data_IF_933948673826
#
_entry.id   IF_933948673826
#
_cell.length_a   1.000
_cell.length_b   1.000
_cell.length_c   1.000
_cell.angle_alpha   90.00
_cell.angle_beta   90.00
_cell.angle_gamma   90.00
#
_symmetry.space_group_name_H-M   'P 1'
#
loop_
_entity.id
_entity.type
_entity.pdbx_description
1 polymer ?
#
# COMPACT_ATOMS: atom_id res chain seq x y z
N UNK A 1 -6.79 -19.40 -18.95
CA UNK A 1 -7.12 -18.34 -18.40
C UNK A 1 -6.61 -17.13 -18.48
N UNK A 2 -7.27 -16.02 -17.52
CA UNK A 2 -6.58 -14.76 -17.45
C UNK A 2 -5.80 -14.11 -16.88
N UNK A 3 -4.75 -13.71 -16.95
CA UNK A 3 -3.86 -12.77 -15.85
C UNK A 3 -4.10 -11.53 -15.55
N UNK A 4 -3.97 -11.58 -14.08
CA UNK A 4 -5.24 -10.24 -13.28
C UNK A 4 -3.21 -9.67 -12.34
N UNK A 5 -3.41 -7.98 -13.08
CA UNK A 5 -2.20 -7.34 -12.32
C UNK A 5 -2.94 -6.48 -11.45
N UNK A 6 -2.43 -5.98 -10.51
CA UNK A 6 -2.90 -5.16 -9.30
C UNK A 6 -2.01 -3.83 -9.26
N UNK A 7 -1.76 -3.23 -9.49
CA UNK A 7 -0.55 -2.11 -9.53
C UNK A 7 -1.26 -0.81 -8.32
N UNK A 8 -0.14 -1.20 -7.41
CA UNK A 8 -0.98 0.05 -6.66
C UNK A 8 0.38 0.98 -6.15
N UNK A 9 0.13 2.17 -6.25
CA UNK A 9 0.92 3.11 -5.70
C UNK A 9 0.84 3.45 -4.20
N UNK A 10 1.84 4.20 -3.63
CA UNK A 10 1.73 4.28 -2.02
C UNK A 10 1.63 5.91 -1.41
N UNK A 11 0.40 6.30 -0.78
CA UNK A 11 0.18 7.71 -0.82
C UNK A 11 0.05 8.55 -2.31
N UNK A 12 -0.84 8.03 -3.04
CA UNK A 12 -1.06 8.33 -4.42
C UNK A 12 -2.10 9.64 -4.25
N UNK A 13 -2.29 10.93 -4.75
CA UNK A 13 -2.90 11.93 -4.24
C UNK A 13 -4.14 11.44 -6.03
N UNK A 14 -5.10 11.90 -5.65
CA UNK A 14 -6.26 11.07 -6.99
C UNK A 14 -5.91 12.46 -8.19
N UNK A 15 -5.34 13.66 -7.98
CA UNK A 15 -5.44 15.09 -8.51
C UNK A 15 -3.86 14.86 -9.26
N UNK A 16 -2.91 13.82 -8.49
CA UNK A 16 -1.48 13.30 -9.22
C UNK A 16 -1.59 12.67 -10.86
N UNK A 17 -2.76 12.94 -11.80
CA UNK A 17 -2.87 12.58 -12.39
C UNK A 17 -3.12 13.25 -13.64
N UNK A 18 -2.69 13.18 -15.23
CA UNK A 18 -3.26 13.81 -16.31
C UNK A 18 -4.85 13.65 -16.36
N UNK A 19 -5.03 11.88 -16.65
CA UNK A 19 -6.59 11.59 -16.75
C UNK A 19 -7.27 12.35 -15.34
N UNK A 20 -7.03 12.86 -14.55
CA UNK A 20 -7.71 13.14 -13.25
C UNK A 20 -7.80 14.79 -13.66
N UNK A 21 -6.80 15.39 -14.48
CA UNK A 21 -7.15 16.86 -14.67
C UNK A 21 -5.73 17.42 -14.06
N UNK A 22 -4.84 17.12 -14.20
CA UNK A 22 -3.25 17.92 -13.16
C UNK A 22 -2.88 18.67 -14.34
N UNK A 23 -2.67 20.01 -14.54
CA UNK A 23 -2.34 20.70 -15.25
C UNK A 23 -0.96 20.72 -15.01
N UNK A 24 0.26 19.93 -15.10
CA UNK A 24 1.65 19.99 -15.12
C UNK A 24 2.43 18.55 -14.94
N UNK A 25 1.61 17.63 -14.06
CA UNK A 25 2.16 16.23 -14.31
C UNK A 25 1.58 15.60 -14.95
N UNK A 26 2.63 14.78 -15.76
CA UNK A 26 2.34 14.01 -17.09
C UNK A 26 1.94 12.27 -16.60
N UNK A 27 1.38 11.88 -16.95
CA UNK A 27 0.97 10.27 -16.66
C UNK A 27 0.69 9.86 -18.03
N UNK A 28 1.20 9.46 -19.01
CA UNK A 28 1.16 9.39 -20.26
C UNK A 28 0.90 7.85 -20.23
N UNK A 29 0.94 6.98 -19.39
CA UNK A 29 1.31 5.50 -18.89
C UNK A 29 -0.56 5.11 -18.21
N UNK A 30 -0.92 5.99 -17.21
CA UNK A 30 -1.98 5.93 -16.75
C UNK A 30 -3.05 6.75 -17.05
N UNK A 31 -2.61 7.30 -18.07
CA UNK A 31 -3.84 8.33 -18.90
C UNK A 31 -4.03 7.28 -19.82
N UNK A 32 -3.03 6.39 -20.61
CA UNK A 32 -3.49 5.80 -21.66
C UNK A 32 -4.47 4.35 -20.56
N UNK A 33 -4.08 3.89 -19.60
CA UNK A 33 -5.05 3.01 -18.98
C UNK A 33 -6.36 2.78 -18.72
N UNK A 34 -6.36 4.74 -18.16
CA UNK A 34 -7.52 5.12 -18.12
C UNK A 34 -8.45 5.01 -19.10
N UNK A 35 -7.77 5.44 -20.45
CA UNK A 35 -8.58 5.51 -21.73
C UNK A 35 -9.08 3.96 -21.75
N UNK A 36 -8.01 2.81 -22.12
CA UNK A 36 -8.28 1.96 -22.19
C UNK A 36 -9.38 0.81 -21.53
N UNK A 37 -9.42 1.48 -20.42
CA UNK A 37 -10.39 0.99 -19.38
C UNK A 37 -11.55 1.43 -18.63
N UNK A 38 -11.52 1.73 -17.54
CA UNK A 38 -12.50 2.32 -16.31
C UNK A 38 -11.77 3.08 -15.56
N UNK A 39 -12.25 4.13 -15.46
CA UNK A 39 -11.67 5.43 -14.66
C UNK A 39 -12.95 5.54 -13.68
N UNK A 40 -12.72 4.98 -12.42
CA UNK A 40 -13.32 5.44 -10.78
C UNK A 40 -12.71 7.05 -10.43
N UNK A 41 -13.49 8.41 -11.27
CA UNK A 41 -13.34 9.25 -10.37
C UNK A 41 -13.37 9.81 -9.16
N UNK A 42 -14.06 8.55 -8.09
CA UNK A 42 -14.83 9.25 -7.19
C UNK A 42 -14.29 7.41 -6.41
N UNK A 43 -13.31 7.22 -5.93
CA UNK A 43 -12.81 6.39 -5.29
C UNK A 43 -12.32 6.72 -4.14
N UNK A 44 -12.29 6.43 -2.79
CA UNK A 44 -12.29 6.63 -1.78
C UNK A 44 -11.09 5.26 -0.61
N UNK A 45 -10.48 5.43 -0.19
CA UNK A 45 -9.56 4.76 0.96
C UNK A 45 -10.54 4.36 1.87
N UNK A 46 -10.22 3.05 2.45
CA UNK A 46 -10.97 2.99 3.57
C UNK A 46 -10.45 3.34 4.96
N UNK A 47 -9.27 3.87 5.02
CA UNK A 47 -9.04 4.39 5.78
C UNK A 47 -7.94 5.68 5.29
N UNK A 48 -7.48 6.54 6.34
CA UNK A 48 -6.14 7.36 5.29
C UNK A 48 -4.96 6.93 6.31
N UNK A 49 -4.83 5.71 6.49
CA UNK A 49 -3.86 5.38 6.63
C UNK A 49 -3.08 3.69 5.94
N UNK A 50 -1.70 3.76 6.12
CA UNK A 50 -0.79 2.58 4.94
C UNK A 50 -1.49 1.03 5.66
N UNK A 51 -1.06 0.46 7.09
CA UNK A 51 -1.88 -0.46 7.48
C UNK A 51 -3.28 -0.84 7.40
N UNK A 52 -3.90 0.10 7.80
CA UNK A 52 -5.32 -0.50 7.43
C UNK A 52 -6.00 -0.28 6.24
N UNK A 53 -5.80 0.18 5.24
CA UNK A 53 -5.97 0.34 3.70
C UNK A 53 -5.42 -0.65 3.10
N UNK A 54 -4.07 -1.37 3.40
CA UNK A 54 -4.28 -2.75 2.66
C UNK A 54 -4.48 -4.09 2.97
N UNK A 55 -5.08 -3.82 4.63
CA UNK A 55 -5.63 -4.76 5.03
C UNK A 55 -7.26 -4.93 4.78
N UNK A 56 -7.55 -3.96 4.80
CA UNK A 56 -9.13 -3.38 3.87
C UNK A 56 -9.55 -3.91 2.55
N UNK A 57 -7.93 -3.60 1.65
CA UNK A 57 -8.18 -4.22 0.39
C UNK A 57 -7.80 -5.30 0.37
N UNK A 58 -6.92 -6.13 1.13
CA UNK A 58 -6.44 -7.81 0.70
C UNK A 58 -8.22 -8.44 1.39
N UNK A 59 -8.43 -7.96 2.29
CA UNK A 59 -10.16 -8.63 3.06
C UNK A 59 -11.22 -8.22 2.71
N UNK A 60 -11.40 -7.20 1.21
CA UNK A 60 -12.61 -6.82 1.16
C UNK A 60 -13.34 -6.41 2.00
N UNK A 61 -13.28 -6.07 2.96
CA UNK A 61 -13.80 -5.63 4.14
C UNK A 61 -13.46 -3.80 4.76
N UNK A 62 -14.59 -3.25 5.49
CA UNK A 62 -14.39 -2.49 6.17
C UNK A 62 -12.81 -2.37 7.57
N UNK A 63 -12.43 -1.27 7.56
CA UNK A 63 -11.34 -1.31 9.01
C UNK A 63 -12.54 -2.04 10.31
N UNK A 64 -13.26 -1.08 10.41
CA UNK A 64 -14.49 -1.86 11.68
C UNK A 64 -14.89 -3.09 11.86
N UNK A 65 -14.83 -3.68 10.44
CA UNK A 65 -14.99 -5.04 10.71
C UNK A 65 -14.11 -5.97 10.57
N UNK A 66 -12.44 -6.00 10.04
CA UNK A 66 -11.48 -6.52 10.10
C UNK A 66 -10.25 -6.33 10.84
N UNK A 67 -10.92 -4.75 11.92
CA UNK A 67 -10.11 -4.48 13.18
C UNK A 67 -8.39 -4.56 13.22
N UNK A 68 -8.36 -3.71 11.56
CA UNK A 68 -6.91 -3.58 11.57
C UNK A 68 -6.42 -1.82 11.56
N UNK A 69 -6.83 -1.27 12.91
CA UNK A 69 -6.54 -0.03 12.93
C UNK A 69 -5.41 0.88 12.53
N UNK A 70 -4.92 0.22 12.41
CA UNK A 70 -3.44 1.10 12.79
C UNK A 70 -2.45 0.86 12.30
N UNK A 71 -1.27 1.63 12.71
CA UNK A 71 0.11 1.12 11.82
C UNK A 71 1.28 0.44 12.45
N UNK A 72 0.39 -0.35 13.60
CA UNK A 72 1.11 -1.44 14.57
C UNK A 72 0.16 -2.60 14.91
N UNK A 73 -0.94 -2.67 13.93
CA UNK A 73 -1.73 -3.97 13.67
C UNK A 73 -1.43 -4.33 12.37
N UNK A 74 -0.45 -4.89 11.80
CA UNK A 74 -0.38 -5.13 10.41
C UNK A 74 -1.39 -6.26 10.52
N UNK A 75 -1.96 -6.42 8.63
CA UNK A 75 -2.15 -7.31 8.23
C UNK A 75 -2.15 -8.84 8.33
N UNK A 76 -2.23 -10.32 9.32
CA UNK A 76 -1.54 -11.35 9.75
C UNK A 76 -2.19 -12.42 8.99
N UNK A 77 -2.82 -12.32 7.46
CA UNK A 77 -3.11 -13.51 7.24
C UNK A 77 -4.36 -14.50 7.91
N UNK A 78 -4.93 -14.17 9.46
CA UNK A 78 -6.27 -14.87 9.55
C UNK A 78 -7.18 -14.91 9.08
N UNK A 79 -7.80 -13.33 8.34
CA UNK A 79 -8.94 -13.24 7.52
C UNK A 79 -8.72 -13.40 6.18
N UNK A 80 -9.49 -14.33 5.36
CA UNK A 80 -9.58 -14.69 3.96
C UNK A 80 -8.59 -13.65 3.04
N UNK A 81 -7.81 -13.75 2.28
CA UNK A 81 -7.94 -12.09 1.33
C UNK A 81 -8.17 -12.58 -0.04
N UNK A 82 -8.61 -12.00 -1.25
CA UNK A 82 -8.63 -12.00 -2.56
C UNK A 82 -7.52 -12.73 -3.29
N UNK A 83 -6.14 -12.87 -2.65
CA UNK A 83 -4.92 -13.62 -2.76
C UNK A 83 -4.95 -15.18 -2.39
N UNK A 84 -5.48 -14.85 -1.38
CA UNK A 84 -5.75 -16.65 -0.83
C UNK A 84 -6.70 -17.03 -1.58
N UNK A 85 -8.17 -16.46 -2.22
CA UNK A 85 -9.33 -16.67 -3.10
C UNK A 85 -8.36 -17.25 -4.20
N UNK A 86 -7.54 -16.56 -4.85
CA UNK A 86 -6.96 -16.70 -6.25
C UNK A 86 -6.58 -18.01 -5.88
N UNK A 87 -5.33 -18.18 -5.12
CA UNK A 87 -4.18 -19.44 -4.88
C UNK A 87 -5.21 -20.53 -4.63
N UNK A 88 -6.36 -20.55 -3.99
CA UNK A 88 -7.47 -21.61 -3.98
C UNK A 88 -7.99 -22.10 -5.27
N UNK A 89 -7.92 -21.45 -6.36
CA UNK A 89 -8.98 -21.11 -7.47
C UNK A 89 -7.67 -21.95 -8.73
N UNK A 90 -6.23 -21.96 -8.27
CA UNK A 90 -5.01 -22.64 -9.37
C UNK A 90 -4.57 -21.65 -9.44
N UNK A 91 -4.57 -20.22 -9.37
CA UNK A 91 -3.72 -18.80 -9.58
C UNK A 91 -2.23 -19.35 -9.08
N UNK A 92 -1.40 -18.77 -9.55
CA UNK A 92 0.05 -18.47 -8.92
C UNK A 92 -0.19 -17.05 -8.33
N UNK A 93 0.05 -16.62 -7.26
CA UNK A 93 0.06 -15.52 -6.53
C UNK A 93 1.63 -14.58 -6.45
N UNK A 94 2.19 -13.69 -7.05
CA UNK A 94 3.47 -13.10 -6.89
C UNK A 94 2.92 -11.65 -6.31
N UNK A 95 3.43 -11.28 -5.63
CA UNK A 95 3.73 -9.99 -4.88
C UNK A 95 5.37 -9.38 -5.74
N UNK A 96 5.16 -8.44 -5.59
CA UNK A 96 7.08 -7.73 -5.81
C UNK A 96 6.31 -6.05 -5.05
N UNK A 97 7.32 -5.90 -4.15
CA UNK A 97 7.73 -4.67 -3.18
C UNK A 97 6.74 -4.06 -2.27
N UNK A 98 6.06 -2.95 -1.83
CA UNK A 98 5.79 -2.64 -0.43
C UNK A 98 4.30 -3.43 -0.20
N UNK A 99 4.15 -4.23 0.97
CA UNK A 99 2.84 -4.32 1.38
C UNK A 99 2.40 -4.39 2.85
N UNK A 100 3.55 -4.09 3.57
CA UNK A 100 3.12 -3.64 5.01
C UNK A 100 2.12 -4.40 5.88
N UNK A 101 2.40 -5.66 5.23
CA UNK A 101 1.94 -7.01 6.21
C UNK A 101 2.59 -7.23 7.43
N UNK A 102 2.11 -8.29 7.97
CA UNK A 102 3.12 -8.86 9.32
C UNK A 102 3.85 -10.21 8.31
N UNK A 103 5.27 -10.03 8.97
CA UNK A 103 6.27 -10.79 7.79
C UNK A 103 5.91 -12.16 8.48
N UNK A 104 6.66 -13.04 7.73
CA UNK A 104 6.09 -14.65 7.94
C UNK A 104 5.81 -14.97 8.06
N UNK A 105 3.56 -14.89 7.89
CA UNK A 105 2.73 -15.15 7.62
C UNK A 105 1.76 -15.69 6.26
N UNK A 106 0.77 -16.70 6.34
CA UNK A 106 0.35 -16.52 4.88
C UNK A 106 -0.52 -15.76 5.10
N UNK A 107 -0.11 -14.65 3.78
CA UNK A 107 -1.00 -13.72 3.50
C UNK A 107 -1.97 -13.91 2.59
N UNK A 108 -2.14 -15.22 1.82
CA UNK A 108 -2.41 -15.48 0.46
C UNK A 108 -1.85 -15.19 -0.66
N UNK A 109 -0.55 -14.42 -1.09
CA UNK A 109 0.72 -14.99 -1.78
C UNK A 109 1.51 -16.06 -1.65
N UNK A 110 1.86 -16.98 -2.83
CA UNK A 110 2.69 -18.12 -3.11
C UNK A 110 3.95 -17.19 -3.33
N UNK A 111 4.31 -16.29 -3.88
CA UNK A 111 5.81 -15.94 -3.71
C UNK A 111 5.48 -13.83 -3.47
N UNK A 112 6.59 -13.54 -2.66
CA UNK A 112 7.00 -12.38 -2.57
C UNK A 112 8.34 -11.70 -2.79
N UNK A 113 8.32 -10.85 -4.01
CA UNK A 113 9.74 -10.25 -4.31
C UNK A 113 10.02 -8.88 -4.07
N UNK A 114 11.00 -8.85 -3.28
CA UNK A 114 11.45 -8.03 -2.21
C UNK A 114 10.34 -6.89 -1.28
N UNK A 115 9.37 -7.89 -0.27
CA UNK A 115 8.93 -7.41 0.25
C UNK A 115 9.17 -5.97 1.09
N UNK A 116 8.52 -4.99 1.59
CA UNK A 116 8.43 -4.27 2.96
C UNK A 116 7.01 -4.64 3.57
N UNK A 117 7.26 -5.36 4.57
CA UNK A 117 6.78 -5.65 5.45
C UNK A 117 6.72 -4.40 6.79
N UNK A 118 5.71 -4.33 7.98
CA UNK A 118 5.78 -3.88 9.15
C UNK A 118 6.93 -4.14 9.37
N UNK A 119 7.71 -3.59 10.46
CA UNK A 119 9.16 -3.63 11.31
C UNK A 119 8.61 -4.18 12.44
N UNK A 120 8.67 -5.00 13.28
CA UNK A 120 8.24 -5.07 14.38
C UNK A 120 6.71 -5.37 15.01
N UNK A 121 6.43 -4.02 15.99
CA UNK A 121 4.83 -4.24 16.12
C UNK A 121 4.64 -2.94 15.55
N UNK A 122 5.36 -2.22 14.79
CA UNK A 122 5.29 -1.18 13.67
C UNK A 122 4.90 0.52 14.45
N UNK A 123 4.30 0.96 13.95
CA UNK A 123 4.01 2.52 14.49
C UNK A 123 3.44 2.83 15.94
N UNK A 124 4.06 2.11 16.95
CA UNK A 124 3.72 1.72 18.47
C UNK A 124 3.06 3.99 19.14
N UNK A 125 3.64 4.68 18.50
CA UNK A 125 3.88 6.10 18.97
C UNK A 125 2.48 6.56 18.54
N UNK A 126 2.08 6.12 17.55
CA UNK A 126 1.29 6.49 16.62
C UNK A 126 -0.40 6.44 17.38
N UNK A 127 -0.13 5.21 18.34
CA UNK A 127 -1.51 5.11 19.28
C UNK A 127 -1.37 5.56 20.42
N UNK A 128 -0.53 6.45 20.67
CA UNK A 128 -0.60 7.18 22.21
C UNK A 128 -1.25 8.67 21.87
N UNK A 129 -2.13 8.91 22.72
CA UNK A 129 -3.56 9.94 22.75
C UNK A 129 -2.78 10.85 23.79
N UNK A 130 -2.46 10.89 24.88
CA UNK A 130 -2.01 11.03 26.11
C UNK A 130 -0.64 11.60 26.14
N UNK A 131 -0.01 12.73 27.15
CA UNK A 131 1.53 12.19 26.74
C UNK A 131 2.63 12.06 26.02
N UNK A 132 2.00 12.80 25.13
CA UNK A 132 2.69 12.43 23.71
C UNK A 132 4.13 12.57 23.69
N UNK A 133 5.10 11.20 23.49
CA UNK A 133 6.40 11.28 23.64
C UNK A 133 7.13 11.85 22.54
N UNK A 134 8.43 12.84 22.79
CA UNK A 134 9.61 13.44 21.73
C UNK A 134 9.54 12.56 20.61
N UNK A 135 8.96 13.05 19.61
CA UNK A 135 9.04 11.78 18.35
C UNK A 135 9.82 13.02 17.76
N UNK A 136 11.24 12.86 17.46
CA UNK A 136 11.88 13.33 16.70
C UNK A 136 12.04 12.41 15.18
N UNK A 137 11.17 11.98 14.71
CA UNK A 137 11.27 10.97 13.76
C UNK A 137 10.66 12.08 12.69
N UNK A 138 9.97 12.84 12.53
CA UNK A 138 8.91 13.87 12.43
C UNK A 138 10.52 15.22 11.86
N UNK A 139 11.29 15.60 12.81
CA UNK A 139 11.79 16.83 12.61
C UNK A 139 12.86 15.86 11.26
N UNK A 140 13.25 14.40 11.97
CA UNK A 140 14.22 14.03 10.79
C UNK A 140 13.53 13.51 9.48
N UNK A 141 12.80 13.48 9.02
CA UNK A 141 11.68 13.13 7.59
C UNK A 141 11.73 14.68 7.23
N UNK A 142 11.63 15.43 8.05
CA UNK A 142 11.70 17.12 7.08
C UNK A 142 13.12 17.66 6.99
N UNK A 143 14.19 16.99 7.45
CA UNK A 143 15.79 17.07 7.16
C UNK A 143 16.01 16.24 5.13
N UNK A 144 15.00 15.02 5.12
CA UNK A 144 14.99 14.21 3.63
C UNK A 144 14.07 15.05 2.86
N UNK A 145 13.32 15.85 3.73
CA UNK A 145 12.66 16.47 2.45
C UNK A 145 13.59 17.56 1.22
N UNK A 146 13.03 16.95 0.08
CA UNK A 146 13.75 17.93 -0.74
C UNK A 146 13.85 17.26 -2.71
N UNK A 147 14.02 17.98 -3.28
CA UNK A 147 14.31 17.24 -4.72
C UNK A 147 15.92 16.35 -4.30
N UNK A 148 15.50 15.19 -5.08
CA UNK A 148 16.83 14.23 -4.90
C UNK A 148 16.26 12.66 -4.84
N UNK A 149 16.93 11.68 -4.75
CA UNK A 149 16.62 10.17 -4.08
C UNK A 149 16.41 10.23 -2.64
N UNK A 150 15.80 9.51 -2.33
CA UNK A 150 15.31 9.05 -0.44
C UNK A 150 15.56 7.01 -0.75
N UNK A 151 15.52 6.99 0.12
CA UNK A 151 15.33 5.77 0.50
C UNK A 151 14.23 4.64 0.28
N UNK A 152 12.91 5.88 -0.11
CA UNK A 152 12.13 4.98 -0.62
C UNK A 152 12.05 4.94 -2.37
N UNK A 153 12.49 5.91 -2.90
CA UNK A 153 12.66 6.49 -4.12
C UNK A 153 13.52 5.37 -4.74
N UNK A 154 14.32 4.89 -4.03
CA UNK A 154 15.96 3.92 -4.26
C UNK A 154 15.40 2.41 -4.22
N UNK A 155 14.42 2.46 -3.08
CA UNK A 155 13.55 1.10 -3.16
C UNK A 155 13.05 0.70 -4.20
N UNK A 156 11.87 2.08 -4.69
CA UNK A 156 11.30 1.75 -5.94
C UNK A 156 11.85 1.52 -6.76
N UNK A 157 13.18 1.86 -7.18
CA UNK A 157 13.63 1.89 -8.44
C UNK A 157 14.31 0.57 -8.57
N UNK A 158 14.70 -0.21 -6.94
CA UNK A 158 14.58 -1.33 -7.42
C UNK A 158 13.85 -2.63 -7.38
N UNK A 159 12.69 -2.31 -7.03
CA UNK A 159 11.79 -3.28 -7.64
C UNK A 159 11.22 -3.02 -8.78
N UNK A 160 11.78 -1.94 -9.73
CA UNK A 160 10.68 -1.93 -11.20
C UNK A 160 12.42 -2.34 -12.05
N UNK A 161 14.05 -2.67 -11.82
CA UNK A 161 14.88 -2.71 -12.52
C UNK A 161 14.85 -4.16 -12.62
#
# INVERSE_FOLDING_TARGET
MKNIIVIISDEHRRDAMGCMGHDIVKTPHLDQLANDGTLFKRGYTASPMCVPTRAALATGTYVHQNRYWDSATPYDGQQISWMHMLRSQGYDTTSIGKLHFQAGVDHGFSKEIKPMHVHGKGWLVGLVRDELPDYQGAAELATEVGSGESSYTNYDLSITS
#
